data_IF_280307597380
#
_entry.id   IF_280307597380
#
_cell.length_a   1.000
_cell.length_b   1.000
_cell.length_c   1.000
_cell.angle_alpha   90.00
_cell.angle_beta   90.00
_cell.angle_gamma   90.00
#
_symmetry.space_group_name_H-M   'P 1'
#
loop_
_entity.id
_entity.type
_entity.pdbx_description
1 polymer ?
#
# COMPACT_ATOMS: atom_id res chain seq x y z
N UNK A 1 -2.40 50.33 4.83
CA UNK A 1 -3.41 48.85 5.35
C UNK A 1 -3.84 47.88 4.01
N UNK A 2 -2.98 47.13 4.39
CA UNK A 2 -3.10 45.65 3.36
C UNK A 2 -4.59 45.19 3.52
N UNK A 3 -5.18 45.04 2.50
CA UNK A 3 -6.74 44.57 2.26
C UNK A 3 -6.16 42.51 2.78
N UNK A 4 -7.46 42.10 3.56
CA UNK A 4 -7.03 41.11 3.73
C UNK A 4 -6.65 40.04 2.28
N UNK A 5 -6.20 39.23 2.33
CA UNK A 5 -6.32 38.36 1.06
C UNK A 5 -7.71 37.88 1.00
N UNK A 6 -8.29 37.09 0.07
CA UNK A 6 -9.15 36.39 0.23
C UNK A 6 -8.38 34.58 0.55
N UNK A 7 -9.72 33.86 0.94
CA UNK A 7 -9.06 32.87 1.56
C UNK A 7 -8.55 31.75 0.42
N UNK A 8 -8.90 31.85 -0.90
CA UNK A 8 -8.50 31.50 -2.14
C UNK A 8 -7.09 32.19 -2.43
N UNK A 9 -6.28 32.82 -2.70
CA UNK A 9 -5.41 33.86 -2.47
C UNK A 9 -4.26 33.08 -1.54
N UNK A 10 -4.69 32.87 0.08
CA UNK A 10 -3.73 32.75 1.25
C UNK A 10 -3.68 30.87 0.69
N UNK A 11 -4.58 30.46 0.37
CA UNK A 11 -4.64 28.84 -0.16
C UNK A 11 -3.49 28.46 -0.74
N UNK A 12 -4.00 29.02 -2.24
CA UNK A 12 -3.03 29.53 -3.15
C UNK A 12 -1.51 29.84 -2.81
N UNK A 13 -1.13 30.52 -2.26
CA UNK A 13 -0.09 31.42 -2.30
C UNK A 13 0.75 29.94 -1.01
N UNK A 14 0.01 29.29 0.00
CA UNK A 14 0.47 28.01 0.88
C UNK A 14 1.22 27.03 -0.04
N UNK A 15 -0.11 26.56 -1.07
CA UNK A 15 0.15 25.54 -2.34
C UNK A 15 1.80 25.93 -2.97
N UNK A 16 1.16 26.97 -3.48
CA UNK A 16 2.52 27.28 -4.76
C UNK A 16 3.84 27.54 -3.62
N UNK A 17 3.78 27.85 -1.97
CA UNK A 17 4.97 27.82 -1.25
C UNK A 17 5.87 26.28 -1.20
N UNK A 18 4.78 25.83 -0.81
CA UNK A 18 5.03 24.03 -0.42
C UNK A 18 5.52 23.45 -1.65
N UNK A 19 4.82 23.99 -2.84
CA UNK A 19 5.40 23.08 -4.40
C UNK A 19 7.11 23.81 -4.39
N UNK A 20 6.96 24.96 -4.03
CA UNK A 20 8.78 25.37 -4.51
C UNK A 20 9.87 24.84 -3.32
N UNK A 21 8.90 24.90 -2.02
CA UNK A 21 9.29 24.16 -1.17
C UNK A 21 10.05 22.37 -1.76
N UNK A 22 9.56 21.61 -2.00
CA UNK A 22 9.02 20.61 -2.30
C UNK A 22 10.52 20.47 -3.62
N UNK A 23 10.21 21.67 -4.52
CA UNK A 23 10.79 21.70 -6.00
C UNK A 23 12.38 21.50 -5.53
N UNK A 24 12.77 22.35 -4.48
CA UNK A 24 14.04 22.87 -4.09
C UNK A 24 14.41 21.82 -3.00
N UNK A 25 13.29 21.40 -2.18
CA UNK A 25 13.90 19.90 -1.63
C UNK A 25 13.96 18.80 -2.37
N UNK A 26 13.99 18.64 -3.46
CA UNK A 26 13.97 17.47 -4.58
C UNK A 26 15.33 17.70 -5.30
N UNK A 27 15.70 18.96 -5.40
CA UNK A 27 16.23 19.58 -6.86
C UNK A 27 17.67 19.36 -5.89
N UNK A 28 17.73 19.58 -4.55
CA UNK A 28 19.22 19.46 -3.50
C UNK A 28 19.39 18.03 -2.98
N UNK A 29 18.18 17.09 -2.53
CA UNK A 29 18.53 15.99 -2.28
C UNK A 29 18.95 15.07 -3.20
N UNK A 30 20.35 14.43 -3.45
CA UNK A 30 20.66 13.61 -4.50
C UNK A 30 19.76 12.56 -4.12
N UNK A 31 18.54 12.63 -4.57
CA UNK A 31 18.10 11.02 -4.54
C UNK A 31 17.22 10.75 -5.57
N UNK A 32 17.94 11.20 -7.19
CA UNK A 32 17.76 10.57 -8.24
C UNK A 32 18.30 9.05 -8.66
N UNK A 33 17.84 8.57 -8.42
CA UNK A 33 18.50 6.64 -8.70
C UNK A 33 18.00 6.31 -10.05
N UNK A 34 18.29 7.30 -10.81
CA UNK A 34 18.36 6.84 -12.63
C UNK A 34 17.64 5.82 -12.50
N UNK A 35 16.00 5.94 -12.32
CA UNK A 35 15.26 4.84 -13.01
C UNK A 35 15.88 3.36 -13.24
N UNK A 36 17.00 3.44 -12.03
CA UNK A 36 18.04 1.95 -11.67
C UNK A 36 16.81 0.65 -12.21
N UNK A 37 15.84 0.46 -11.33
CA UNK A 37 14.81 -0.52 -11.42
C UNK A 37 14.48 -1.02 -12.22
N UNK A 38 13.56 0.18 -13.30
CA UNK A 38 13.29 0.59 -14.95
C UNK A 38 14.08 -0.24 -15.82
N UNK A 39 15.45 0.47 -15.57
CA UNK A 39 16.63 -0.12 -16.39
C UNK A 39 16.58 -1.81 -16.13
N UNK A 40 16.38 -1.89 -15.39
CA UNK A 40 16.55 -3.51 -14.65
C UNK A 40 15.79 -4.52 -15.18
N UNK A 41 13.93 -3.82 -15.04
CA UNK A 41 13.13 -4.43 -16.48
C UNK A 41 13.45 -4.48 -17.88
N UNK A 42 13.49 -3.33 -17.85
CA UNK A 42 13.85 -3.25 -19.84
C UNK A 42 14.61 -3.97 -20.22
N UNK A 43 15.81 -3.66 -19.24
CA UNK A 43 16.46 -4.93 -20.38
C UNK A 43 16.78 -6.01 -19.84
N UNK A 44 16.07 -6.35 -19.26
CA UNK A 44 15.55 -7.59 -18.97
C UNK A 44 14.80 -8.12 -20.13
N UNK A 45 13.92 -7.68 -20.64
CA UNK A 45 12.80 -7.80 -21.25
C UNK A 45 13.37 -7.34 -22.89
N UNK A 46 14.44 -6.21 -22.78
CA UNK A 46 14.80 -6.16 -23.80
C UNK A 46 16.42 -7.40 -24.57
N UNK A 47 16.65 -8.26 -23.26
CA UNK A 47 17.55 -9.62 -23.40
C UNK A 47 16.56 -10.65 -23.84
N UNK A 48 15.63 -10.53 -23.59
CA UNK A 48 14.40 -11.75 -23.57
C UNK A 48 13.78 -12.05 -25.28
N UNK A 49 13.50 -10.76 -25.74
CA UNK A 49 12.84 -10.35 -26.64
C UNK A 49 13.23 -10.40 -27.92
N UNK A 50 14.44 -9.32 -27.71
CA UNK A 50 15.71 -9.09 -28.62
C UNK A 50 16.92 -9.95 -29.09
N UNK A 51 17.23 -10.23 -27.86
CA UNK A 51 18.89 -10.46 -27.69
C UNK A 51 18.96 -12.92 -27.63
N UNK A 52 17.31 -12.72 -27.64
CA UNK A 52 17.55 -14.86 -27.21
C UNK A 52 17.95 -14.90 -25.83
N UNK A 53 18.25 -14.41 -24.98
CA UNK A 53 18.25 -14.55 -23.41
C UNK A 53 17.56 -14.23 -22.41
N UNK A 54 18.10 -14.98 -21.48
CA UNK A 54 16.72 -15.37 -20.76
C UNK A 54 16.34 -13.95 -19.80
N UNK A 55 15.01 -13.67 -19.37
CA UNK A 55 14.48 -12.64 -18.25
C UNK A 55 15.53 -12.46 -17.45
N UNK A 56 16.33 -13.80 -17.27
CA UNK A 56 17.16 -13.41 -15.53
C UNK A 56 18.72 -13.32 -16.09
N UNK A 57 18.86 -13.38 -17.39
CA UNK A 57 20.39 -13.36 -17.97
C UNK A 57 20.82 -12.16 -17.72
N UNK A 58 20.04 -10.79 -18.03
CA UNK A 58 20.25 -9.54 -17.95
C UNK A 58 21.10 -8.86 -16.86
N UNK A 59 21.68 -8.10 -16.99
CA UNK A 59 22.43 -7.74 -15.74
C UNK A 59 22.86 -6.06 -16.01
N UNK A 60 22.79 -4.92 -14.46
CA UNK A 60 22.81 -4.03 -15.15
C UNK A 60 24.60 -3.66 -15.37
N UNK A 61 24.78 -3.28 -16.31
CA UNK A 61 26.39 -3.08 -16.41
C UNK A 61 27.20 -2.52 -15.11
N UNK A 62 28.34 -3.23 -15.10
CA UNK A 62 28.93 -3.19 -13.85
C UNK A 62 28.65 -2.79 -12.64
N UNK A 63 27.46 -3.91 -12.53
CA UNK A 63 26.59 -4.61 -10.89
C UNK A 63 26.28 -5.87 -11.17
N UNK A 64 25.94 -6.49 -10.04
CA UNK A 64 25.41 -8.03 -10.23
C UNK A 64 23.86 -7.89 -10.04
N UNK A 65 23.00 -6.78 -10.23
CA UNK A 65 22.03 -6.55 -9.82
C UNK A 65 21.18 -7.00 -11.09
N UNK A 66 20.21 -7.65 -11.30
CA UNK A 66 19.32 -8.55 -12.47
C UNK A 66 18.00 -8.36 -11.93
N UNK A 67 16.96 -8.98 -12.98
CA UNK A 67 15.56 -9.50 -12.90
C UNK A 67 15.47 -9.89 -11.88
N UNK A 68 14.59 -10.10 -10.78
CA UNK A 68 14.88 -10.60 -9.39
C UNK A 68 12.72 -10.96 -9.32
N UNK A 69 11.86 -10.69 -9.70
CA UNK A 69 10.47 -10.82 -9.82
C UNK A 69 9.64 -11.91 -10.59
N UNK A 70 8.67 -12.76 -10.49
CA UNK A 70 8.23 -13.55 -10.59
C UNK A 70 8.19 -13.52 -12.60
N UNK A 71 8.68 -14.61 -13.12
CA UNK A 71 8.09 -14.55 -14.94
C UNK A 71 7.01 -13.50 -15.53
N UNK A 72 5.98 -13.74 -14.46
CA UNK A 72 5.01 -12.82 -15.18
C UNK A 72 5.15 -11.39 -15.09
N UNK A 73 5.66 -10.58 -13.90
CA UNK A 73 6.12 -9.36 -14.36
C UNK A 73 6.83 -9.17 -15.57
N UNK A 74 7.42 -9.71 -16.57
CA UNK A 74 7.95 -9.52 -17.41
C UNK A 74 7.54 -9.92 -18.59
N UNK A 75 6.71 -10.73 -18.59
CA UNK A 75 5.53 -10.80 -19.62
C UNK A 75 4.43 -9.37 -19.38
N UNK A 76 3.83 -9.49 -18.36
CA UNK A 76 3.61 -8.23 -18.12
C UNK A 76 4.13 -6.90 -18.25
N UNK A 77 5.53 -6.47 -18.52
CA UNK A 77 6.16 -5.73 -19.27
C UNK A 77 6.77 -5.73 -20.67
N UNK A 78 6.06 -6.96 -21.76
CA UNK A 78 6.67 -6.60 -22.56
C UNK A 78 6.68 -5.61 -23.74
N UNK A 79 5.28 -4.46 -23.52
CA UNK A 79 5.19 -3.72 -24.16
C UNK A 79 6.72 -2.72 -23.99
N UNK A 80 7.34 -2.86 -23.16
CA UNK A 80 8.83 -2.24 -23.42
C UNK A 80 9.75 -2.09 -23.90
N UNK A 81 9.39 -3.93 -24.89
CA UNK A 81 10.56 -4.35 -25.88
C UNK A 81 10.33 -3.41 -27.14
N UNK A 82 9.20 -2.64 -27.08
CA UNK A 82 8.36 -2.13 -28.59
C UNK A 82 8.50 -0.25 -28.77
N UNK A 83 9.47 -0.27 -27.40
CA UNK A 83 9.37 1.28 -27.54
C UNK A 83 11.05 1.73 -26.61
N UNK A 84 11.08 3.04 -27.09
CA UNK A 84 12.79 3.14 -26.08
C UNK A 84 12.43 3.45 -25.22
N UNK A 85 13.79 3.43 -24.31
CA UNK A 85 14.21 3.77 -22.96
C UNK A 85 13.51 4.69 -22.08
N UNK A 86 13.49 5.68 -22.76
CA UNK A 86 12.39 7.04 -22.52
C UNK A 86 11.37 7.05 -22.87
N UNK A 87 11.04 6.61 -23.53
CA UNK A 87 9.51 6.18 -23.53
C UNK A 87 8.87 5.18 -22.48
N UNK A 88 9.69 3.93 -22.36
CA UNK A 88 9.55 3.66 -21.06
C UNK A 88 9.07 3.68 -19.51
N UNK A 89 10.54 5.06 -19.36
CA UNK A 89 10.21 5.70 -18.39
C UNK A 89 9.05 6.47 -18.40
N UNK A 90 8.53 7.48 -19.41
CA UNK A 90 7.34 8.42 -19.53
C UNK A 90 6.05 7.43 -19.12
N UNK A 91 5.63 6.18 -19.70
CA UNK A 91 4.86 5.42 -19.54
C UNK A 91 5.09 5.15 -18.15
N UNK A 92 5.98 4.61 -17.25
CA UNK A 92 6.02 3.87 -16.09
C UNK A 92 5.66 5.17 -14.71
N UNK A 93 6.35 6.07 -14.99
CA UNK A 93 5.43 7.80 -14.47
C UNK A 93 4.75 7.67 -14.46
N UNK A 94 3.75 8.06 -15.70
CA UNK A 94 2.16 8.23 -15.67
C UNK A 94 1.43 7.14 -15.25
N UNK A 95 2.29 5.62 -15.03
CA UNK A 95 1.46 4.65 -14.43
C UNK A 95 1.44 4.48 -12.80
N UNK A 96 2.76 5.10 -12.44
CA UNK A 96 2.76 5.29 -11.04
C UNK A 96 2.10 6.57 -10.44
N UNK A 97 2.00 7.34 -11.43
CA UNK A 97 0.64 8.74 -11.07
C UNK A 97 -0.42 8.47 -11.09
N UNK A 98 -0.81 7.64 -11.83
CA UNK A 98 -2.47 7.03 -12.07
C UNK A 98 -2.82 6.12 -10.71
N UNK A 99 -1.79 5.28 -10.37
CA UNK A 99 -1.99 4.35 -9.49
C UNK A 99 -2.01 4.85 -8.01
N UNK A 100 -1.11 6.17 -7.55
CA UNK A 100 -0.85 6.63 -6.78
C UNK A 100 -2.32 7.91 -6.33
N UNK A 101 -2.91 8.19 -7.67
CA UNK A 101 -4.21 8.85 -8.04
C UNK A 101 -5.50 7.95 -7.09
N UNK A 102 -5.22 6.92 -7.74
CA UNK A 102 -6.32 6.09 -7.27
C UNK A 102 -5.78 5.67 -6.01
N UNK A 103 -4.81 5.54 -5.47
CA UNK A 103 -4.70 4.71 -4.07
C UNK A 103 -5.31 6.50 -2.95
N UNK A 104 -4.99 7.54 -2.94
CA UNK A 104 -5.46 8.45 -2.47
C UNK A 104 -6.91 8.41 -2.84
N UNK A 105 -7.02 8.28 -3.88
CA UNK A 105 -8.97 8.18 -4.13
C UNK A 105 -9.46 7.14 -3.29
N UNK A 106 -9.26 6.22 -3.26
CA UNK A 106 -9.74 4.92 -2.19
C UNK A 106 -9.99 5.58 -0.60
N UNK A 107 -8.76 6.08 -0.33
CA UNK A 107 -8.32 6.21 1.32
C UNK A 107 -8.50 7.26 1.83
N UNK A 108 -8.97 8.27 0.51
CA UNK A 108 -9.04 10.02 1.12
C UNK A 108 -9.90 10.58 0.33
N UNK A 109 -10.82 9.87 -0.47
CA UNK A 109 -12.13 10.31 -0.91
C UNK A 109 -12.99 11.52 -0.54
N UNK A 110 -13.68 11.57 0.65
CA UNK A 110 -13.86 12.30 1.45
C UNK A 110 -13.97 13.87 1.89
N UNK A 111 -12.23 13.63 1.79
CA UNK A 111 -11.58 14.60 2.88
C UNK A 111 -11.21 15.19 1.41
N UNK A 112 -10.85 14.91 0.30
CA UNK A 112 -10.70 15.57 -0.86
C UNK A 112 -11.61 16.28 -1.43
N UNK A 113 -12.76 15.59 -1.60
CA UNK A 113 -13.97 16.48 -2.12
C UNK A 113 -14.64 17.30 -1.30
N UNK A 114 -14.53 17.70 0.23
CA UNK A 114 -14.72 18.58 1.01
C UNK A 114 -13.45 20.11 1.37
N UNK A 115 -12.51 19.83 0.47
CA UNK A 115 -11.28 20.47 0.66
C UNK A 115 -11.02 21.10 -1.25
N UNK A 116 -11.83 20.26 -1.98
CA UNK A 116 -11.41 20.22 -3.60
C UNK A 116 -9.89 20.84 -3.83
N UNK A 117 -10.24 21.61 -4.61
CA UNK A 117 -8.26 21.65 -5.40
C UNK A 117 -7.51 21.81 -4.56
N UNK A 118 -7.91 22.49 -3.43
CA UNK A 118 -6.68 22.95 -2.62
C UNK A 118 -5.87 21.00 -1.12
N UNK A 119 -7.27 20.87 -1.07
CA UNK A 119 -6.86 19.41 -0.43
C UNK A 119 -5.91 18.31 -1.71
N UNK A 120 -6.56 18.45 -2.72
CA UNK A 120 -5.80 17.31 -4.12
C UNK A 120 -4.62 18.16 -3.85
N UNK A 121 -3.79 19.42 -4.13
CA UNK A 121 -2.55 19.79 -3.88
C UNK A 121 -2.00 19.61 -3.17
N UNK A 122 -2.06 20.57 -1.85
CA UNK A 122 -1.76 19.43 -0.73
C UNK A 122 -1.07 18.49 -0.16
N UNK A 123 -2.20 17.56 -0.96
CA UNK A 123 -1.76 15.98 -0.86
C UNK A 123 -1.10 16.11 -1.25
N UNK A 124 -0.55 16.38 -2.79
CA UNK A 124 0.37 15.83 -3.86
C UNK A 124 1.53 16.55 -3.26
N UNK A 125 2.01 17.52 -2.56
CA UNK A 125 3.05 18.40 -1.79
C UNK A 125 3.26 17.21 -1.11
N UNK A 126 2.23 16.94 -0.27
CA UNK A 126 3.01 16.28 1.16
C UNK A 126 3.30 14.54 0.49
N UNK A 127 2.80 13.86 -0.30
CA UNK A 127 3.47 12.77 -1.08
C UNK A 127 4.51 12.82 -1.86
N UNK A 128 4.63 13.93 -2.25
CA UNK A 128 6.04 14.34 -3.19
C UNK A 128 7.19 14.30 -2.06
N UNK A 129 6.97 14.58 -1.18
CA UNK A 129 8.16 14.65 0.24
C UNK A 129 8.82 13.06 1.20
N UNK A 130 7.15 12.51 0.69
CA UNK A 130 7.56 11.43 1.57
C UNK A 130 8.37 10.37 0.65
N UNK A 131 9.84 9.84 1.55
CA UNK A 131 10.80 9.03 0.96
C UNK A 131 10.29 7.76 0.09
N UNK A 132 9.07 7.11 0.75
CA UNK A 132 8.78 5.54 -0.01
C UNK A 132 8.24 6.21 -1.60
N UNK A 133 7.54 7.09 -1.77
CA UNK A 133 7.10 7.88 -2.61
C UNK A 133 8.00 8.10 -3.77
N UNK A 134 8.90 8.95 -3.24
CA UNK A 134 9.41 9.44 -4.02
C UNK A 134 10.25 8.24 -4.81
N UNK A 135 11.31 7.85 -3.73
CA UNK A 135 12.22 6.38 -4.19
C UNK A 135 11.13 5.63 -4.87
N UNK A 136 10.17 5.46 -5.22
CA UNK A 136 9.39 4.46 -5.78
C UNK A 136 9.16 5.28 -7.20
N UNK A 137 9.32 6.04 -7.35
CA UNK A 137 8.90 7.01 -8.60
C UNK A 137 10.53 7.46 -9.26
N UNK A 138 11.52 7.51 -8.66
CA UNK A 138 13.07 7.70 -8.82
C UNK A 138 13.73 6.46 -9.42
N UNK A 139 13.00 5.14 -8.83
CA UNK A 139 13.69 4.03 -9.21
C UNK A 139 12.67 3.39 -10.20
N UNK A 140 11.85 3.84 -10.59
CA UNK A 140 10.90 3.55 -11.64
C UNK A 140 10.31 2.53 -11.28
N UNK A 141 9.55 2.18 -9.99
CA UNK A 141 9.26 0.76 -9.09
C UNK A 141 8.06 0.90 -9.56
N UNK A 142 7.68 -0.92 -9.59
CA UNK A 142 5.86 -0.84 -9.67
C UNK A 142 4.98 -0.78 -8.12
N UNK A 143 5.89 -0.99 -7.14
CA UNK A 143 5.06 -0.60 -6.06
C UNK A 143 3.81 -0.32 -5.83
N UNK A 144 3.93 1.07 -6.11
CA UNK A 144 2.45 1.89 -6.39
C UNK A 144 1.20 1.36 -6.99
N UNK A 145 1.62 0.60 -8.13
CA UNK A 145 0.82 0.08 -8.99
C UNK A 145 0.03 -1.50 -8.04
N UNK A 146 0.92 -2.19 -7.51
CA UNK A 146 0.53 -3.30 -6.87
C UNK A 146 -0.19 -2.78 -5.57
N UNK A 147 0.30 -1.94 -5.20
CA UNK A 147 -0.75 -0.90 -3.91
C UNK A 147 -2.31 -0.56 -4.19
N UNK A 148 -1.87 -0.09 -5.58
CA UNK A 148 -3.55 0.47 -6.23
C UNK A 148 -4.65 -0.68 -6.55
N UNK A 149 -3.56 -1.91 -7.02
CA UNK A 149 -4.36 -3.15 -7.42
C UNK A 149 -4.95 -3.95 -6.70
N UNK A 150 -4.27 -4.14 -5.28
CA UNK A 150 -4.71 -4.12 -3.62
C UNK A 150 -5.57 -3.28 -2.86
N UNK A 151 -5.26 -2.08 -3.08
CA UNK A 151 -6.49 -1.36 -2.28
C UNK A 151 -7.95 -1.00 -3.32
N UNK A 152 -7.90 -1.66 -4.20
CA UNK A 152 -8.90 -1.83 -5.08
C UNK A 152 -9.80 -2.90 -4.54
N UNK A 153 -9.20 -4.24 -4.63
CA UNK A 153 -10.15 -5.15 -4.09
C UNK A 153 -10.34 -4.83 -2.67
N UNK A 154 -9.67 -3.88 -1.29
CA UNK A 154 -9.58 -3.38 -0.13
C UNK A 154 -11.13 -2.25 -0.21
N UNK A 155 -10.84 -2.16 -1.39
CA UNK A 155 -12.52 -0.80 -1.48
C UNK A 155 -14.08 -1.96 -2.15
N UNK A 156 -13.25 -2.55 -3.01
CA UNK A 156 -15.06 -3.44 -3.40
C UNK A 156 -15.18 -4.04 -2.20
N UNK A 157 -14.38 -4.91 -1.29
CA UNK A 157 -15.15 -5.67 0.10
C UNK A 157 -15.69 -4.45 0.84
N UNK A 158 -14.95 -3.18 1.03
CA UNK A 158 -15.47 -2.27 2.08
C UNK A 158 -16.74 -1.34 1.51
N UNK A 159 -17.08 -1.32 0.35
CA UNK A 159 -18.19 -0.61 -0.50
C UNK A 159 -19.63 -1.78 -0.92
N UNK A 160 -19.58 -3.08 0.06
CA UNK A 160 -20.64 -4.36 -0.28
C UNK A 160 -20.17 -4.90 -1.86
N UNK A 161 -19.03 -4.44 -2.51
CA UNK A 161 -19.12 -4.90 -3.98
C UNK A 161 -18.47 -6.05 -3.54
N UNK A 162 -17.84 -6.86 -2.83
CA UNK A 162 -17.10 -8.12 -2.46
C UNK A 162 -16.99 -8.94 -3.09
N UNK A 163 -18.37 -8.95 -4.14
CA UNK A 163 -18.45 -10.71 -4.79
C UNK A 163 -17.49 -10.41 -6.28
N UNK A 164 -16.41 -8.77 -6.65
CA UNK A 164 -15.81 -8.74 -7.58
C UNK A 164 -14.35 -8.48 -7.18
N UNK A 165 -14.14 -8.92 -5.79
CA UNK A 165 -13.05 -8.91 -5.14
C UNK A 165 -12.19 -9.90 -5.50
N UNK A 166 -10.65 -9.90 -5.47
CA UNK A 166 -9.65 -10.80 -5.38
C UNK A 166 -8.52 -10.63 -6.69
N UNK A 167 -9.56 -9.74 -7.71
CA UNK A 167 -8.77 -9.87 -9.56
C UNK A 167 -6.96 -9.05 -9.21
N UNK A 168 -7.42 -7.81 -8.36
CA UNK A 168 -6.53 -7.28 -7.60
C UNK A 168 -5.17 -7.75 -6.91
N UNK A 169 -5.54 -8.28 -6.17
CA UNK A 169 -4.88 -9.01 -5.30
C UNK A 169 -3.55 -10.43 -5.85
N UNK A 170 -4.71 -11.03 -7.09
CA UNK A 170 -4.00 -11.98 -7.76
C UNK A 170 -3.07 -11.34 -8.51
N UNK A 171 -3.34 -10.50 -9.55
CA UNK A 171 -2.58 -9.97 -10.25
C UNK A 171 -1.09 -9.45 -9.80
N UNK A 172 -1.25 -8.92 -8.48
CA UNK A 172 -0.50 -8.08 -7.70
C UNK A 172 0.72 -9.12 -7.35
N UNK A 173 0.19 -10.49 -6.74
CA UNK A 173 0.80 -11.43 -6.12
C UNK A 173 1.41 -12.48 -7.47
N UNK A 174 0.96 -12.10 -8.78
CA UNK A 174 1.71 -12.84 -9.70
C UNK A 174 2.65 -11.85 -10.45
N UNK A 175 2.72 -10.63 -10.10
CA UNK A 175 3.91 -9.84 -10.67
C UNK A 175 4.99 -9.90 -9.58
N UNK A 176 4.44 -9.84 -7.72
CA UNK A 176 5.18 -9.80 -6.80
C UNK A 176 4.91 -10.87 -6.38
N UNK A 177 5.50 -11.50 -5.23
CA UNK A 177 4.96 -12.35 -4.09
C UNK A 177 4.40 -12.19 -3.12
N UNK A 178 5.19 -10.78 -2.94
CA UNK A 178 4.66 -10.07 -1.81
C UNK A 178 3.29 -9.80 -1.26
N UNK A 179 2.54 -9.99 -2.50
CA UNK A 179 1.15 -9.14 -2.29
C UNK A 179 0.47 -10.55 -2.28
N UNK A 180 1.08 -11.58 -1.95
CA UNK A 180 0.56 -13.00 -1.59
C UNK A 180 -0.31 -13.04 -0.29
N UNK A 181 0.35 -12.45 0.85
CA UNK A 181 0.00 -12.45 2.19
C UNK A 181 -1.83 -11.91 2.43
N UNK A 182 -1.96 -11.18 1.03
CA UNK A 182 -3.48 -10.48 1.17
C UNK A 182 -4.15 -11.42 0.44
N UNK A 183 -3.87 -12.85 0.02
CA UNK A 183 -4.75 -13.94 -0.41
C UNK A 183 -5.19 -14.81 1.33
N UNK A 184 -4.25 -14.72 1.80
CA UNK A 184 -4.63 -15.20 3.68
C UNK A 184 -4.99 -14.22 4.34
N UNK A 185 -4.64 -12.86 4.14
CA UNK A 185 -6.06 -12.08 4.47
C UNK A 185 -7.42 -12.15 4.55
N UNK A 186 -7.85 -12.42 3.15
CA UNK A 186 -9.58 -12.94 2.49
C UNK A 186 -9.81 -14.32 3.24
N UNK A 187 -9.30 -14.69 3.04
CA UNK A 187 -8.93 -16.21 3.50
C UNK A 187 -9.58 -16.02 5.61
N UNK A 188 -9.05 -15.28 6.01
CA UNK A 188 -9.05 -15.49 7.50
C UNK A 188 -10.45 -14.13 7.62
N UNK A 189 -10.63 -13.48 6.83
CA UNK A 189 -12.21 -12.83 6.84
C UNK A 189 -13.21 -13.61 5.80
N UNK A 190 -12.92 -14.41 5.78
CA UNK A 190 -14.02 -15.66 5.64
C UNK A 190 -14.42 -15.33 4.15
N UNK A 191 -13.44 -14.50 3.17
CA UNK A 191 -14.06 -14.18 1.41
C UNK A 191 -13.77 -14.93 1.04
N UNK A 192 -14.44 -16.39 0.96
CA UNK A 192 -13.76 -17.79 0.08
C UNK A 192 -13.73 -17.63 -1.38
N UNK A 193 -14.76 -16.76 -2.43
CA UNK A 193 -14.70 -16.47 -3.53
C UNK A 193 -13.62 -15.38 -3.47
N UNK A 194 -13.24 -14.44 -2.80
CA UNK A 194 -12.47 -13.10 -3.53
C UNK A 194 -11.03 -14.16 -3.25
N UNK A 195 -10.74 -15.32 -1.98
CA UNK A 195 -9.46 -15.62 -2.12
C UNK A 195 -9.50 -16.71 -3.67
N UNK A 196 -10.46 -17.36 -3.79
CA UNK A 196 -10.32 -18.49 -5.08
C UNK A 196 -10.30 -18.08 -6.03
N UNK A 197 -10.63 -16.12 -6.31
CA UNK A 197 -11.03 -15.46 -7.54
C UNK A 197 -9.24 -15.34 -7.53
N UNK A 198 -8.81 -14.48 -6.37
CA UNK A 198 -6.87 -14.32 -6.16
C UNK A 198 -6.02 -15.16 -6.47
N UNK A 199 -6.43 -16.70 -6.33
CA UNK A 199 -5.71 -17.92 -6.41
C UNK A 199 -5.84 -18.51 -7.71
N UNK A 200 -6.79 -18.16 -8.53
CA UNK A 200 -6.40 -18.47 -9.63
C UNK A 200 -6.27 -17.23 -10.93
N UNK A 201 -6.31 -16.34 -10.31
CA UNK A 201 -5.93 -15.15 -11.15
C UNK A 201 -4.29 -14.93 -10.99
N UNK A 202 -4.08 -15.23 -9.68
CA UNK A 202 -2.37 -15.74 -10.03
C UNK A 202 -2.07 -16.57 -10.35
N UNK A 203 -2.71 -17.88 -10.04
CA UNK A 203 -2.40 -19.29 -11.20
C UNK A 203 -2.28 -19.24 -12.35
N UNK A 204 -2.81 -18.78 -13.13
CA UNK A 204 -3.44 -18.06 -14.96
C UNK A 204 -2.52 -17.54 -14.82
N UNK A 205 -2.09 -16.16 -14.49
CA UNK A 205 -0.80 -15.72 -14.81
C UNK A 205 0.49 -16.37 -14.87
N UNK A 206 0.94 -17.25 -13.41
CA UNK A 206 2.19 -18.02 -13.29
C UNK A 206 1.45 -19.13 -14.85
N UNK A 207 0.69 -19.19 -14.90
CA UNK A 207 0.81 -20.75 -15.95
C UNK A 207 1.03 -20.08 -17.48
N UNK A 208 0.12 -19.11 -17.43
CA UNK A 208 0.53 -17.50 -19.09
C UNK A 208 2.08 -17.80 -18.92
N UNK A 209 3.03 -17.17 -18.05
CA UNK A 209 3.90 -16.93 -17.94
C UNK A 209 5.27 -18.48 -17.93
N UNK A 210 4.33 -19.45 -17.56
CA UNK A 210 5.34 -20.73 -17.82
C UNK A 210 5.27 -21.36 -19.39
N UNK A 211 3.68 -20.47 -19.81
CA UNK A 211 3.70 -20.99 -21.44
C UNK A 211 4.79 -19.87 -22.18
N UNK A 212 4.63 -19.39 -21.99
CA UNK A 212 5.11 -17.90 -22.69
C UNK A 212 6.94 -18.09 -22.53
N UNK A 213 7.79 -17.78 -21.33
CA UNK A 213 8.66 -18.32 -20.95
C UNK A 213 9.63 -19.56 -20.21
N UNK A 214 8.92 -20.36 -20.59
CA UNK A 214 9.22 -22.02 -19.69
C UNK A 214 10.55 -22.55 -19.30
N UNK A 215 11.59 -21.90 -19.47
CA UNK A 215 13.06 -22.32 -19.09
C UNK A 215 13.21 -21.10 -17.68
N UNK A 216 12.73 -19.77 -17.89
CA UNK A 216 12.91 -18.62 -17.13
C UNK A 216 11.77 -18.57 -15.62
N UNK A 217 10.38 -19.70 -15.95
CA UNK A 217 9.87 -19.57 -15.39
C UNK A 217 10.21 -21.01 -14.22
N UNK A 218 10.58 -22.28 -14.70
CA UNK A 218 11.42 -23.33 -14.18
C UNK A 218 12.55 -22.40 -13.40
N UNK A 219 13.94 -21.90 -13.82
CA UNK A 219 14.57 -21.32 -13.02
C UNK A 219 13.82 -20.25 -11.76
N UNK A 220 12.67 -19.40 -12.30
CA UNK A 220 12.52 -18.89 -10.78
C UNK A 220 12.00 -19.80 -9.85
N UNK A 221 11.55 -20.70 -9.97
CA UNK A 221 10.69 -20.81 -9.36
C UNK A 221 11.83 -22.48 -8.12
N UNK A 222 12.57 -23.10 -9.09
CA UNK A 222 13.80 -24.08 -8.43
C UNK A 222 15.16 -23.39 -7.70
N UNK A 223 15.52 -22.23 -8.58
CA UNK A 223 16.60 -21.24 -8.23
C UNK A 223 16.42 -19.94 -7.73
N UNK A 224 15.64 -18.87 -8.42
CA UNK A 224 16.22 -17.42 -8.00
C UNK A 224 15.57 -17.11 -6.76
N UNK A 225 14.44 -17.80 -6.61
CA UNK A 225 12.97 -17.34 -5.34
C UNK A 225 14.14 -17.65 -4.08
N UNK A 226 15.18 -18.65 -4.21
CA UNK A 226 15.72 -19.13 -2.45
C UNK A 226 16.71 -18.75 -2.38
N UNK A 227 17.87 -17.97 -4.11
CA UNK A 227 19.09 -16.84 -3.57
C UNK A 227 18.68 -15.43 -3.76
N UNK A 228 18.44 -15.34 -2.27
CA UNK A 228 18.68 -13.84 -2.21
C UNK A 228 19.39 -13.31 -2.35
N UNK A 229 20.77 -13.07 -2.70
CA UNK A 229 21.53 -12.28 -3.10
C UNK A 229 21.66 -12.01 -4.56
N UNK A 230 20.82 -12.63 -5.07
CA UNK A 230 20.56 -12.00 -6.77
C UNK A 230 19.84 -10.49 -6.40
N UNK A 231 19.15 -10.43 -5.44
CA UNK A 231 18.46 -8.96 -5.17
C UNK A 231 19.13 -8.19 -4.58
N UNK A 232 20.27 -8.24 -4.06
CA UNK A 232 21.16 -7.28 -3.07
C UNK A 232 21.65 -8.20 -1.58
N UNK A 233 22.47 -6.76 -1.00
CA UNK A 233 23.16 -7.14 0.27
C UNK A 233 21.81 -7.27 1.36
N UNK A 234 21.16 -8.12 2.13
CA UNK A 234 20.76 -8.23 3.37
C UNK A 234 20.58 -7.59 4.00
N UNK A 235 22.16 -6.87 4.18
CA UNK A 235 22.84 -5.41 5.47
C UNK A 235 22.47 -4.25 5.13
N UNK A 236 21.86 -3.87 3.70
CA UNK A 236 22.39 -2.68 2.78
C UNK A 236 21.02 -2.07 4.36
N UNK A 237 21.77 -0.98 3.95
CA UNK A 237 20.58 0.35 4.80
C UNK A 237 19.17 0.10 4.61
N UNK A 238 18.99 0.37 3.43
CA UNK A 238 17.78 0.49 2.78
C UNK A 238 17.04 -0.39 3.03
N UNK A 239 17.39 -2.15 3.14
CA UNK A 239 16.62 -3.18 3.43
C UNK A 239 16.02 -3.01 4.97
N UNK A 240 15.13 -2.63 5.14
CA UNK A 240 13.83 -2.37 6.43
C UNK A 240 12.92 -3.79 6.50
N UNK A 241 13.38 -5.01 6.48
CA UNK A 241 12.78 -5.81 7.00
C UNK A 241 13.35 -6.56 8.00
N UNK A 242 12.38 -7.31 8.87
CA UNK A 242 13.28 -8.10 10.20
C UNK A 242 14.46 -8.73 9.53
N UNK A 243 14.75 -9.48 8.26
CA UNK A 243 15.92 -9.90 7.45
C UNK A 243 17.75 -8.95 7.97
N UNK A 244 16.84 -7.70 7.28
CA UNK A 244 17.86 -6.60 7.08
C UNK A 244 18.49 -6.37 8.68
N UNK A 245 17.41 -6.35 9.25
CA UNK A 245 17.95 -6.03 10.88
C UNK A 245 19.10 -7.38 11.52
N UNK A 246 18.92 -8.75 11.30
CA UNK A 246 19.31 -9.30 11.32
C UNK A 246 20.40 -9.71 10.92
N UNK A 247 20.70 -9.34 9.87
CA UNK A 247 21.74 -9.16 8.67
C UNK A 247 22.85 -7.53 9.40
N UNK A 248 22.02 -6.79 9.62
CA UNK A 248 23.26 -5.73 10.11
C UNK A 248 23.66 -5.81 11.66
N UNK A 249 23.18 -6.80 12.55
CA UNK A 249 23.56 -7.18 13.66
C UNK A 249 24.63 -8.30 13.52
N UNK A 250 24.40 -8.79 12.82
CA UNK A 250 25.90 -10.20 12.62
C UNK A 250 26.71 -10.01 11.61
N UNK A 251 26.92 -9.10 10.80
CA UNK A 251 27.74 -8.26 9.35
C UNK A 251 29.05 -8.76 9.94
N UNK A 252 29.47 -9.30 9.09
CA UNK A 252 29.69 -9.63 7.91
C UNK A 252 29.26 -11.19 7.91
N UNK A 253 28.80 -11.98 8.70
CA UNK A 253 28.48 -12.63 8.72
C UNK A 253 26.43 -13.33 8.06
N UNK A 254 26.58 -14.12 7.69
CA UNK A 254 24.44 -14.31 7.27
C UNK A 254 23.92 -14.46 8.86
N UNK A 255 22.99 -14.12 7.98
CA UNK A 255 22.07 -14.12 9.40
C UNK A 255 21.61 -15.67 8.88
N UNK A 256 20.58 -15.93 11.02
CA UNK A 256 20.34 -17.19 10.79
C UNK A 256 19.03 -16.93 10.30
N UNK A 257 18.74 -17.90 9.37
CA UNK A 257 17.58 -18.14 8.93
C UNK A 257 16.23 -19.10 9.75
N UNK A 258 16.42 -19.77 10.78
CA UNK A 258 15.80 -20.17 11.88
C UNK A 258 15.41 -18.92 12.75
N UNK A 259 16.39 -18.20 12.65
CA UNK A 259 15.64 -16.86 13.79
C UNK A 259 15.39 -15.89 13.35
N UNK A 260 15.33 -15.72 12.01
CA UNK A 260 14.04 -15.01 10.76
C UNK A 260 12.97 -15.51 10.66
N UNK A 261 12.92 -16.64 11.01
CA UNK A 261 11.46 -17.54 10.23
C UNK A 261 10.77 -17.57 11.78
N UNK A 262 11.43 -17.32 13.10
CA UNK A 262 10.82 -17.77 14.93
C UNK A 262 10.36 -16.02 14.27
N UNK A 263 10.99 -15.25 13.87
CA UNK A 263 10.77 -13.57 14.32
C UNK A 263 9.50 -13.58 13.36
N UNK A 264 9.27 -13.66 11.91
CA UNK A 264 8.27 -13.37 10.78
C UNK A 264 7.20 -14.63 11.50
N UNK A 265 7.70 -15.35 12.27
CA UNK A 265 6.37 -16.57 12.56
C UNK A 265 5.46 -15.51 14.21
N UNK A 266 6.45 -14.95 14.84
CA UNK A 266 5.74 -13.65 15.72
C UNK A 266 5.36 -12.91 15.32
N UNK A 267 5.58 -12.46 13.71
CA UNK A 267 4.78 -11.17 13.47
C UNK A 267 3.71 -11.80 12.51
N UNK A 268 3.52 -12.66 12.19
CA UNK A 268 2.16 -13.29 11.75
C UNK A 268 1.59 -13.80 12.29
N UNK A 269 2.01 -14.34 13.85
CA UNK A 269 0.57 -14.37 15.25
C UNK A 269 0.17 -13.05 15.42
N UNK A 270 1.09 -11.92 15.54
CA UNK A 270 0.47 -10.81 15.53
C UNK A 270 -0.54 -9.93 14.50
N UNK A 271 0.07 -10.02 13.75
CA UNK A 271 -0.81 -9.82 12.28
C UNK A 271 -2.60 -10.30 12.24
N UNK A 272 -2.25 -11.86 12.27
CA UNK A 272 -3.58 -12.61 12.55
C UNK A 272 -4.62 -12.26 13.55
N UNK A 273 -3.55 -12.31 15.02
CA UNK A 273 -4.43 -11.54 16.21
C UNK A 273 -5.04 -10.13 16.48
N UNK A 274 -4.26 -8.87 15.54
CA UNK A 274 -4.93 -7.82 15.16
C UNK A 274 -5.93 -7.26 14.00
N UNK A 275 -5.33 -8.12 12.90
CA UNK A 275 -6.18 -8.32 11.82
C UNK A 275 -7.84 -9.10 11.69
N UNK A 276 -7.67 -10.32 12.54
CA UNK A 276 -9.30 -10.51 12.89
C UNK A 276 -10.10 -9.48 14.06
N UNK A 277 -9.84 -8.99 14.54
CA UNK A 277 -9.92 -7.51 15.23
C UNK A 277 -10.95 -7.12 14.20
N UNK A 278 -9.53 -6.20 13.32
CA UNK A 278 -10.31 -5.37 12.55
C UNK A 278 -11.19 -6.06 11.08
N UNK A 279 -11.16 -7.18 11.21
CA UNK A 279 -12.19 -7.96 10.32
C UNK A 279 -13.37 -8.64 11.20
N UNK A 280 -13.60 -8.71 12.60
CA UNK A 280 -15.08 -8.69 13.40
C UNK A 280 -15.17 -7.11 12.96
N UNK A 281 -14.76 -5.72 12.91
CA UNK A 281 -15.42 -5.12 12.90
C UNK A 281 -15.69 -4.20 11.57
N UNK A 282 -15.61 -4.84 10.65
CA UNK A 282 -15.28 -5.02 8.84
C UNK A 282 -14.87 -3.75 8.32
N UNK A 283 -13.59 -3.21 9.42
CA UNK A 283 -12.67 -2.72 9.02
C UNK A 283 -11.37 -2.83 8.12
N UNK A 284 -11.94 -3.15 6.90
CA UNK A 284 -11.00 -3.98 5.73
C UNK A 284 -9.84 -3.09 5.37
N UNK A 285 -10.19 -1.81 5.61
CA UNK A 285 -9.01 -0.46 5.40
C UNK A 285 -7.98 -0.98 6.44
N UNK A 286 -8.32 -0.76 7.67
CA UNK A 286 -7.13 -1.62 8.97
C UNK A 286 -6.82 -2.67 8.72
N UNK A 287 -7.19 -3.75 8.08
CA UNK A 287 -7.20 -5.39 8.12
C UNK A 287 -5.92 -5.04 6.69
N UNK A 288 -5.98 -4.28 5.78
CA UNK A 288 -5.54 -4.11 4.50
C UNK A 288 -4.31 -3.56 4.91
N UNK A 289 -4.32 -2.70 6.16
CA UNK A 289 -3.05 -1.99 6.27
C UNK A 289 -2.13 -2.65 7.37
N UNK A 290 -2.64 -3.17 8.12
CA UNK A 290 -1.86 -4.93 9.19
C UNK A 290 -1.08 -5.53 7.99
N UNK A 291 -1.85 -6.03 7.01
CA UNK A 291 -1.26 -6.67 6.65
C UNK A 291 -0.14 -6.49 5.40
N UNK A 292 -0.19 -5.13 4.50
CA UNK A 292 0.84 -4.36 3.93
C UNK A 292 2.19 -4.30 5.13
N UNK A 293 1.83 -4.00 6.56
CA UNK A 293 2.93 -3.72 7.41
C UNK A 293 4.00 -5.30 7.55
N UNK A 294 2.64 -6.19 8.08
CA UNK A 294 3.24 -7.48 8.39
C UNK A 294 3.70 -8.17 6.82
N UNK A 295 3.56 -7.94 5.60
CA UNK A 295 4.61 -8.01 4.60
C UNK A 295 6.03 -7.52 4.33
N UNK A 296 5.83 -6.61 4.90
CA UNK A 296 6.79 -5.57 4.58
C UNK A 296 7.88 -6.06 5.82
N UNK A 297 7.38 -6.67 7.00
CA UNK A 297 8.33 -7.01 8.02
C UNK A 297 8.84 -8.54 7.51
N UNK A 298 8.10 -9.34 7.48
CA UNK A 298 8.58 -10.48 7.00
C UNK A 298 9.13 -10.89 5.33
N UNK A 299 8.82 -9.93 4.89
CA UNK A 299 9.93 -10.03 3.49
C UNK A 299 10.93 -10.40 3.71
N UNK A 300 12.02 -11.14 3.19
CA UNK A 300 13.51 -11.25 3.05
C UNK A 300 14.13 -9.74 2.85
N UNK A 301 13.54 -8.89 1.80
CA UNK A 301 14.01 -7.71 1.53
C UNK A 301 12.80 -7.08 1.33
N UNK A 302 13.16 -5.79 2.02
CA UNK A 302 12.05 -4.70 2.03
C UNK A 302 12.35 -3.54 1.89
N UNK A 303 12.72 -2.96 0.71
CA UNK A 303 13.28 -1.58 0.24
C UNK A 303 12.87 -0.56 0.91
N UNK A 304 13.30 0.57 0.69
CA UNK A 304 12.59 2.12 0.92
C UNK A 304 11.41 2.21 0.36
N UNK A 305 11.56 1.89 -0.67
CA UNK A 305 10.35 2.34 -1.83
C UNK A 305 8.94 1.09 -2.06
N UNK A 306 9.96 0.57 -0.92
CA UNK A 306 8.05 -0.77 -0.83
C UNK A 306 7.40 -0.24 0.27
N UNK A 307 8.08 0.66 1.07
CA UNK A 307 7.48 1.43 2.30
C UNK A 307 5.84 2.29 1.95
N UNK A 308 5.85 2.11 0.50
CA UNK A 308 4.38 2.72 0.29
C UNK A 308 3.25 1.89 0.78
N UNK A 309 3.31 0.69 1.48
CA UNK A 309 2.41 0.02 2.26
C UNK A 309 2.05 0.89 3.85
N UNK A 310 2.72 1.58 3.66
CA UNK A 310 2.31 2.19 5.14
C UNK A 310 1.59 3.66 4.61
N UNK A 311 1.20 3.55 3.59
CA UNK A 311 0.47 4.94 3.20
C UNK A 311 -1.40 4.50 3.81
N UNK A 312 -1.88 3.53 3.49
CA UNK A 312 -3.20 3.24 4.17
C UNK A 312 -3.28 3.06 5.87
N UNK A 313 -2.00 2.95 6.52
CA UNK A 313 -1.84 3.22 7.93
C UNK A 313 -1.86 4.60 8.17
N UNK A 314 -1.11 5.65 7.72
CA UNK A 314 -2.06 6.85 7.46
C UNK A 314 -2.65 7.29 7.78
N UNK A 315 -3.80 6.64 6.37
CA UNK A 315 -5.08 6.82 6.09
C UNK A 315 -5.94 6.23 7.41
N UNK A 316 -5.71 5.32 8.25
CA UNK A 316 -6.37 5.14 9.53
C UNK A 316 -6.08 6.16 10.71
N UNK A 317 -4.60 6.38 10.47
CA UNK A 317 -3.93 7.27 11.67
C UNK A 317 -5.10 8.46 11.48
N UNK A 318 -5.18 9.15 10.83
CA UNK A 318 -6.17 10.70 10.29
C UNK A 318 -7.46 10.52 10.34
N UNK A 319 -7.64 9.31 9.98
CA UNK A 319 -9.69 8.59 9.97
C UNK A 319 -9.47 8.74 11.60
N UNK A 320 -8.33 8.22 12.56
CA UNK A 320 -8.67 8.07 14.23
C UNK A 320 -8.46 9.42 14.70
N UNK A 321 -7.83 10.60 14.08
CA UNK A 321 -7.59 11.85 14.84
C UNK A 321 -6.08 11.83 15.47
N UNK A 322 -5.29 10.75 14.99
CA UNK A 322 -4.27 10.58 15.59
C UNK A 322 -2.57 11.16 14.73
N UNK A 323 -3.35 13.14 14.62
CA UNK A 323 -2.85 13.61 14.14
C UNK A 323 -1.34 13.82 14.11
N UNK A 324 -0.86 14.18 16.02
CA UNK A 324 0.51 14.02 16.05
C UNK A 324 1.27 13.15 15.94
N UNK A 325 1.10 11.85 15.74
CA UNK A 325 1.96 10.41 15.34
C UNK A 325 1.83 10.63 13.90
N UNK A 326 0.70 10.92 12.98
CA UNK A 326 0.59 10.58 11.73
C UNK A 326 1.70 11.99 11.56
N UNK A 327 1.93 13.15 11.76
CA UNK A 327 2.97 14.04 11.73
C UNK A 327 4.64 13.55 12.19
N UNK A 328 4.60 13.34 12.90
CA UNK A 328 5.90 12.82 13.47
C UNK A 328 6.33 11.32 13.03
N UNK A 329 5.60 10.59 12.70
CA UNK A 329 6.15 9.24 11.34
C UNK A 329 6.40 9.70 10.08
N UNK A 330 5.24 10.93 9.60
CA UNK A 330 5.74 11.83 8.34
C UNK A 330 7.19 12.42 8.36
N UNK A 331 7.12 13.25 9.20
CA UNK A 331 8.50 13.84 9.23
C UNK A 331 10.28 13.09 9.19
N UNK A 332 9.90 11.84 10.20
CA UNK A 332 10.90 10.94 10.06
C UNK A 332 11.04 9.73 8.97
N UNK A 333 9.67 9.69 8.27
CA UNK A 333 10.10 9.37 6.67
C UNK A 333 10.19 10.20 5.53
N UNK A 334 9.90 11.40 6.03
CA UNK A 334 10.72 12.34 4.70
C UNK A 334 12.55 12.82 5.12
N UNK A 335 12.98 12.99 6.49
CA UNK A 335 14.33 13.18 6.45
C UNK A 335 15.23 12.03 6.25
N UNK A 336 14.72 11.01 5.55
CA UNK A 336 15.45 9.93 4.84
C UNK A 336 16.40 9.61 6.01
N UNK A 337 16.65 9.53 7.26
CA UNK A 337 17.41 9.38 8.48
C UNK A 337 17.89 7.99 8.58
N UNK A 338 17.54 6.93 7.76
CA UNK A 338 18.15 5.61 7.92
C UNK A 338 19.76 5.67 6.83
N UNK A 339 19.72 6.94 5.91
CA UNK A 339 21.34 6.62 5.13
C UNK A 339 21.98 7.57 5.71
N UNK A 340 21.73 7.78 7.02
CA UNK A 340 22.94 8.75 7.96
C UNK A 340 23.79 7.39 8.38
N UNK A 341 23.20 6.07 8.33
CA UNK A 341 23.72 5.15 8.69
C UNK A 341 24.46 4.05 7.88
N UNK A 342 24.37 4.80 6.21
CA UNK A 342 25.04 3.52 5.38
C UNK A 342 26.26 3.45 4.99
N UNK A 343 27.81 3.85 5.79
CA UNK A 343 28.87 3.49 5.49
C UNK A 343 29.23 2.59 6.98
N UNK A 344 28.35 2.97 8.13
CA UNK A 344 28.62 2.52 9.25
C UNK A 344 27.05 2.24 9.98
N UNK A 345 26.93 1.07 10.63
CA UNK A 345 25.48 0.73 11.08
C UNK A 345 25.95 -0.10 12.61
N UNK A 346 26.93 0.11 12.71
CA UNK A 346 28.00 -0.74 13.88
C UNK A 346 27.23 0.43 15.38
N UNK A 347 26.86 -0.61 16.86
CA UNK A 347 27.02 0.40 17.63
C UNK A 347 25.11 0.66 17.89
N UNK A 348 24.78 1.19 19.28
CA UNK A 348 23.16 0.99 19.21
C UNK A 348 23.23 2.19 18.60
N UNK A 349 23.37 3.63 18.15
CA UNK A 349 23.16 4.40 17.29
C UNK A 349 22.49 3.72 15.99
N UNK A 350 23.74 2.62 15.63
CA UNK A 350 23.38 1.86 14.30
C UNK A 350 22.05 1.16 13.83
N UNK A 351 22.20 0.56 15.04
CA UNK A 351 21.51 -0.43 15.41
C UNK A 351 19.68 0.23 15.15
N UNK A 352 19.95 1.30 16.16
CA UNK A 352 18.52 2.05 16.01
C UNK A 352 18.05 2.96 14.90
N UNK A 353 18.98 3.47 14.31
CA UNK A 353 19.26 4.75 13.20
C UNK A 353 19.35 3.79 12.29
N UNK A 354 19.86 2.64 11.74
CA UNK A 354 19.84 2.42 10.47
C UNK A 354 18.43 1.39 10.17
N UNK A 355 17.35 1.44 11.21
CA UNK A 355 16.45 0.31 11.60
C UNK A 355 15.37 0.63 11.48
N UNK A 356 15.45 2.50 11.17
CA UNK A 356 14.13 3.16 11.89
C UNK A 356 12.69 2.95 11.39
N UNK A 357 12.86 2.48 9.90
CA UNK A 357 11.65 2.14 9.45
C UNK A 357 11.04 1.23 9.85
N UNK A 358 11.98 0.24 9.95
CA UNK A 358 11.53 -1.18 10.58
C UNK A 358 10.83 -0.98 11.74
N UNK A 359 11.01 -0.35 13.06
CA UNK A 359 10.76 0.24 14.04
C UNK A 359 9.19 0.75 13.95
N UNK A 360 9.13 1.60 12.78
CA UNK A 360 7.83 2.45 12.33
C UNK A 360 6.81 1.44 12.38
N UNK A 361 7.56 0.38 11.16
CA UNK A 361 6.48 -0.83 10.52
C UNK A 361 6.18 -1.44 11.71
N UNK A 362 7.00 -1.96 12.75
CA UNK A 362 6.42 -3.00 13.63
C UNK A 362 5.70 -2.19 15.06
N UNK A 363 6.04 -0.64 15.46
CA UNK A 363 5.46 -0.22 15.74
C UNK A 363 3.74 -0.19 15.37
N UNK A 364 3.59 0.77 14.22
CA UNK A 364 2.34 0.52 13.44
C UNK A 364 1.46 -0.95 13.35
N UNK A 365 2.40 -2.03 13.12
CA UNK A 365 1.72 -3.21 13.32
C UNK A 365 1.05 -3.65 14.67
N UNK A 366 2.15 -3.36 15.62
CA UNK A 366 1.64 -3.32 17.37
C UNK A 366 0.58 -2.49 17.69
N UNK A 367 0.05 -1.17 17.42
CA UNK A 367 -0.67 -0.15 17.85
C UNK A 367 -1.39 0.80 16.99
N UNK A 368 -1.60 0.16 15.62
CA UNK A 368 -2.45 1.05 14.52
C UNK A 368 -3.90 0.69 15.25
N UNK A 369 -4.65 2.21 15.21
CA UNK A 369 -5.93 1.68 15.59
C UNK A 369 -6.67 1.00 15.13
N UNK A 370 -7.44 -0.45 15.68
CA UNK A 370 -8.21 -1.36 15.51
C UNK A 370 -9.51 -0.85 16.60
N UNK A 371 -10.77 -1.29 15.30
CA UNK A 371 -12.23 -1.33 15.74
C UNK A 371 -13.08 0.52 15.16
N UNK A 372 -14.07 0.07 15.50
CA UNK A 372 -14.86 1.06 15.12
C UNK A 372 -14.58 2.30 15.68
N UNK A 373 -14.58 3.82 15.61
CA UNK A 373 -14.58 5.03 15.89
C UNK A 373 -15.99 4.77 17.12
N UNK A 374 -15.47 4.67 18.30
CA UNK A 374 -16.68 5.26 19.53
C UNK A 374 -17.39 6.04 19.03
N UNK A 375 -18.95 6.25 18.60
CA UNK A 375 -19.81 7.22 18.91
C UNK A 375 -19.50 8.32 19.82
N UNK A 376 -18.67 9.54 19.45
CA UNK A 376 -18.78 10.37 20.62
C UNK A 376 -20.05 10.29 21.28
N UNK A 377 -19.61 10.03 22.55
CA UNK A 377 -20.84 9.75 23.70
C UNK A 377 -21.16 11.35 23.29
N UNK A 378 -20.95 12.34 23.36
CA UNK A 378 -21.11 13.40 23.36
C UNK A 378 -22.51 13.74 22.40
N UNK A 379 -22.33 13.46 20.94
CA UNK A 379 -23.09 13.26 20.19
C UNK A 379 -24.50 12.82 20.46
N UNK A 380 -24.83 11.43 20.99
CA UNK A 380 -25.70 10.91 21.75
C UNK A 380 -26.62 11.90 22.62
N UNK A 381 -25.96 12.63 23.23
CA UNK A 381 -26.37 13.86 24.24
C UNK A 381 -27.42 14.69 23.68
N UNK A 382 -27.03 14.83 22.55
CA UNK A 382 -27.56 16.06 21.84
C UNK A 382 -29.21 15.87 20.29
N UNK A 383 -28.90 14.31 20.67
CA UNK A 383 -30.25 13.69 19.96
C UNK A 383 -31.73 14.37 21.09
N UNK A 384 -32.36 15.33 20.48
CA UNK A 384 -33.75 15.50 21.55
C UNK A 384 -34.66 14.17 21.41
N UNK A 385 -34.35 14.32 22.97
CA UNK A 385 -35.51 13.25 23.88
C UNK A 385 -37.16 13.30 23.00
N UNK A 386 -37.16 12.19 21.73
CA UNK A 386 -38.72 12.09 21.38
C UNK A 386 -39.25 12.55 23.01
N UNK A 387 -40.12 13.43 22.41
CA UNK A 387 -41.50 13.45 23.35
C UNK A 387 -42.55 12.63 23.52
N UNK A 388 -43.17 12.11 24.18
CA UNK A 388 -44.16 10.76 24.52
C UNK A 388 -45.07 11.47 23.44
N UNK A 389 -46.01 10.73 22.70
CA UNK A 389 -46.53 10.86 21.91
C UNK A 389 -47.73 11.07 22.86
N UNK A 390 -48.26 11.78 22.48
CA UNK A 390 -49.67 12.35 23.84
C UNK A 390 -50.68 10.66 23.01
N UNK A 391 -51.49 10.50 24.41
CA UNK A 391 -52.31 9.80 23.97
C UNK A 391 -53.47 9.78 22.95
N UNK A 392 -53.89 9.25 22.09
CA UNK A 392 -54.87 9.75 21.11
C UNK A 392 -56.15 9.57 21.98
N UNK A 393 -57.06 10.43 22.20
CA UNK A 393 -58.63 10.45 23.14
C UNK A 393 -59.06 10.00 21.36
N UNK A 394 -59.66 9.01 21.18
CA UNK A 394 -60.58 8.01 20.54
C UNK A 394 -61.89 8.80 20.82
N UNK A 395 -62.68 9.64 20.51
CA UNK A 395 -63.83 9.83 20.59
C UNK A 395 -64.98 8.67 20.49
N UNK A 396 -66.02 8.03 20.53
CA UNK A 396 -66.35 6.79 20.19
C UNK A 396 -67.96 7.29 19.35
N UNK A 397 -67.71 6.47 18.55
CA UNK A 397 -68.58 6.49 17.00
C UNK A 397 -70.13 6.34 17.45
N UNK A 398 -70.99 6.99 17.43
CA UNK A 398 -71.99 6.76 17.69
C UNK A 398 -72.62 5.68 16.08
N UNK A 399 -73.43 4.64 17.03
CA UNK A 399 -74.29 3.66 15.96
C UNK A 399 -74.95 4.59 15.46
N UNK A 400 -76.05 4.37 13.97
CA UNK A 400 -77.15 4.49 13.56
C UNK A 400 -77.31 3.22 12.57
N UNK A 401 -78.72 2.85 13.02
CA UNK A 401 -79.50 1.66 12.76
C UNK A 401 -79.44 2.00 11.75
N UNK A 402 -79.97 0.54 10.65
CA UNK A 402 -80.51 0.41 9.07
C UNK A 402 -82.26 0.57 8.82
N UNK A 403 -82.10 1.75 8.00
CA UNK A 403 -83.43 1.70 7.09
C UNK A 403 -83.94 0.63 5.89
N UNK A 404 -84.86 -0.09 6.02
CA UNK A 404 -85.19 -1.16 5.07
C UNK A 404 -86.20 -0.59 4.23
N UNK A 405 -86.00 -0.52 2.79
CA UNK A 405 -87.10 -0.38 1.80
C UNK A 405 -86.21 -1.21 0.09
N UNK A 406 -86.69 -2.10 0.03
CA UNK A 406 -87.05 -2.53 -1.21
C UNK A 406 -88.75 -1.88 -1.63
N UNK A 407 -88.57 -2.41 -3.02
CA UNK A 407 -88.65 -3.44 -3.86
C UNK A 407 -88.48 -2.70 -5.28
N UNK A 408 -88.11 -3.52 -6.19
CA UNK A 408 -89.02 -4.28 -7.65
C UNK A 408 -88.46 -3.14 -8.97
N UNK A 409 -87.67 -3.72 -9.68
CA UNK A 409 -87.78 -4.17 -10.92
C UNK A 409 -86.96 -4.47 -12.07
#
# INVERSE_FOLDING_TARGET
MTAPLSTDRRRFLLVLGLAVAVGVFTAIVPLLRDWFDLRVYYGAVDTWVHHGGSIYDYRVPGTTYGFTYPPFAAVGMLPMALVGLGTAIAVTLLLNLAALTLVVAILAWPELRRYGWFGCALTACVLALLEPVRDTFSFGQVNLVLLALVLSDAWLLSSGRGRRAGVGIGLAAAIKLTPALFIALLLLGRRWRAAGVATAVAAAATALAAWAAPDASRFYWTDALWDTTRIGRLDYVSNQSLQGVLARLVAPQEPSRAMWATLALLVLCVWVWRTSRALSDEDWITAFALTGLAACLVSPITWVHHLVWLLPSFAVLLRRRRLRIAAALYAVLCSSVVWLWFDDASGLDGFLGSNTYTWITLGLLLWLPVGQPRPDRAALSLRPRATPAAPSTAAPAISAAPDQSSPSS
#
